data_IF_450877095211
#
_entry.id   IF_450877095211
#
_cell.length_a   1.000
_cell.length_b   1.000
_cell.length_c   1.000
_cell.angle_alpha   90.00
_cell.angle_beta   90.00
_cell.angle_gamma   90.00
#
_symmetry.space_group_name_H-M   'P 1'
#
loop_
_entity.id
_entity.type
_entity.pdbx_description
1 polymer ?
#
# COMPACT_ATOMS: atom_id res chain seq x y z
N UNK A 1 10.50 20.56 3.31
CA UNK A 1 9.08 20.80 2.02
C UNK A 1 10.02 19.70 0.80
N UNK A 2 11.21 19.97 0.23
CA UNK A 2 11.15 18.80 -0.47
C UNK A 2 11.07 17.42 -0.89
N UNK A 3 11.53 16.99 0.27
CA UNK A 3 11.05 15.58 0.72
C UNK A 3 9.55 14.98 0.91
N UNK A 4 8.87 16.36 1.47
CA UNK A 4 7.29 15.84 1.17
C UNK A 4 6.51 15.81 -0.25
N UNK A 5 7.16 17.15 -1.07
CA UNK A 5 6.56 17.02 -2.46
C UNK A 5 7.10 15.64 -3.51
N UNK A 6 8.14 15.15 -3.05
CA UNK A 6 8.77 13.62 -3.66
C UNK A 6 8.04 12.78 -3.21
N UNK A 7 7.69 12.37 -1.80
CA UNK A 7 6.65 11.22 -1.37
C UNK A 7 5.56 11.51 -2.01
N UNK A 8 4.95 12.94 -2.42
CA UNK A 8 3.46 13.06 -2.88
C UNK A 8 3.83 12.60 -4.65
N UNK A 9 4.87 12.83 -5.24
CA UNK A 9 5.46 12.66 -6.40
C UNK A 9 5.07 11.06 -6.47
N UNK A 10 5.65 10.48 -5.68
CA UNK A 10 6.54 8.82 -5.52
C UNK A 10 4.50 8.44 -5.52
N UNK A 11 3.56 8.78 -4.35
CA UNK A 11 2.33 8.32 -4.13
C UNK A 11 1.23 8.53 -5.79
N UNK A 12 1.78 9.34 -6.20
CA UNK A 12 1.15 9.43 -7.62
C UNK A 12 1.69 8.62 -8.52
N UNK A 13 2.64 8.03 -8.73
CA UNK A 13 3.32 7.26 -9.45
C UNK A 13 2.84 5.89 -8.85
N UNK A 14 2.85 4.88 -7.86
CA UNK A 14 2.24 4.06 -7.71
C UNK A 14 0.78 3.83 -7.43
N UNK A 15 0.20 4.86 -7.11
CA UNK A 15 -1.50 4.88 -7.40
C UNK A 15 -1.71 4.79 -9.08
N UNK A 16 -0.43 5.13 -10.02
CA UNK A 16 -1.04 4.61 -11.00
C UNK A 16 -0.33 3.03 -11.30
N UNK A 17 0.15 2.71 -10.69
CA UNK A 17 0.38 1.57 -10.73
C UNK A 17 -0.03 0.01 -10.42
N UNK A 18 -0.65 0.88 -8.78
CA UNK A 18 -2.11 0.15 -8.39
C UNK A 18 -3.24 -0.34 -9.17
N UNK A 19 -3.72 1.29 -9.83
CA UNK A 19 -4.90 1.34 -10.83
C UNK A 19 -4.53 0.40 -12.02
N UNK A 20 -3.33 0.29 -12.87
CA UNK A 20 -3.01 -0.50 -13.55
C UNK A 20 -2.97 -2.16 -13.62
N UNK A 21 -2.37 -2.40 -11.92
CA UNK A 21 -2.34 -3.65 -11.55
C UNK A 21 -3.86 -3.89 -11.34
N UNK A 22 -4.47 -3.64 -10.90
CA UNK A 22 -6.17 -3.86 -10.74
C UNK A 22 -7.06 -4.16 -11.80
N UNK A 23 -6.55 -2.86 -12.57
CA UNK A 23 -7.38 -3.55 -13.71
C UNK A 23 -6.97 -4.60 -14.84
N UNK A 24 -5.53 -4.70 -14.88
CA UNK A 24 -5.43 -6.03 -15.58
C UNK A 24 -5.80 -7.55 -15.09
N UNK A 25 -5.16 -7.30 -14.08
CA UNK A 25 -6.05 -8.92 -13.03
C UNK A 25 -7.25 -8.76 -12.89
N UNK A 26 -7.84 -7.69 -13.19
CA UNK A 26 -9.55 -7.44 -13.27
C UNK A 26 -10.02 -8.08 -11.47
N UNK A 27 -9.04 -7.39 -10.80
CA UNK A 27 -9.36 -7.98 -9.38
C UNK A 27 -10.37 -6.42 -8.77
N UNK A 28 -10.81 -6.58 -7.69
CA UNK A 28 -12.16 -6.04 -7.22
C UNK A 28 -11.39 -5.57 -5.50
N UNK A 29 -10.57 -6.40 -5.43
CA UNK A 29 -9.81 -5.84 -4.11
C UNK A 29 -8.67 -4.94 -4.15
N UNK A 30 -7.74 -4.96 -5.37
CA UNK A 30 -7.37 -4.30 -5.66
C UNK A 30 -7.83 -2.63 -6.08
N UNK A 31 -9.23 -2.87 -6.66
CA UNK A 31 -9.96 -1.31 -6.29
C UNK A 31 -9.77 -0.50 -5.41
N UNK A 32 -10.90 -1.38 -4.29
CA UNK A 32 -10.86 -0.76 -3.16
C UNK A 32 -9.72 -0.20 -2.13
N UNK A 33 -8.31 -1.59 -2.73
CA UNK A 33 -7.15 -0.89 -1.99
C UNK A 33 -6.84 0.47 -2.73
N UNK A 34 -7.26 0.60 -4.21
CA UNK A 34 -6.53 2.42 -4.65
C UNK A 34 -7.44 3.15 -4.33
N UNK A 35 -8.42 2.64 -3.88
CA UNK A 35 -9.70 4.28 -3.39
C UNK A 35 -9.02 4.65 -2.45
N UNK A 36 -9.09 3.24 -1.50
CA UNK A 36 -8.52 4.13 0.26
C UNK A 36 -7.26 4.27 -0.01
N UNK A 37 -6.21 4.07 -0.67
CA UNK A 37 -4.87 4.60 -1.02
C UNK A 37 -5.07 6.23 -1.66
N UNK A 38 -5.95 6.70 -2.72
CA UNK A 38 -6.57 7.65 -2.72
C UNK A 38 -7.15 8.71 -1.71
N UNK A 39 -7.87 7.76 -0.68
CA UNK A 39 -7.76 8.67 0.51
C UNK A 39 -6.83 9.40 1.85
N UNK A 40 -6.12 8.14 1.90
CA UNK A 40 -4.47 8.50 2.46
C UNK A 40 -3.76 9.70 1.80
N UNK A 41 -4.02 9.68 0.49
CA UNK A 41 -3.18 10.72 -0.39
C UNK A 41 -3.89 12.19 -0.23
N UNK A 42 -5.32 12.17 -0.32
CA UNK A 42 -6.24 13.42 0.09
C UNK A 42 -5.83 14.30 1.40
N UNK A 43 -5.60 12.73 2.74
CA UNK A 43 -5.20 13.69 4.16
C UNK A 43 -3.98 13.67 3.72
N UNK A 44 -3.22 13.22 3.09
CA UNK A 44 -1.44 13.75 3.24
C UNK A 44 -1.63 15.35 2.20
N UNK A 45 -2.69 15.52 1.25
CA UNK A 45 -2.50 17.09 0.57
C UNK A 45 -2.90 18.17 1.71
N UNK A 46 -3.73 17.50 2.64
CA UNK A 46 -4.23 18.44 3.40
C UNK A 46 -3.24 18.58 4.70
N UNK A 47 -2.24 17.63 4.93
CA UNK A 47 -1.26 18.21 6.14
C UNK A 47 0.01 18.95 5.50
N UNK A 48 -0.21 18.55 4.20
CA UNK A 48 0.85 19.30 3.28
C UNK A 48 0.64 20.83 3.51
N UNK A 49 -0.78 20.74 2.93
CA UNK A 49 -1.30 22.31 3.10
C UNK A 49 -1.01 23.24 4.10
N UNK A 50 -1.57 22.73 4.97
CA UNK A 50 -1.39 23.02 6.40
C UNK A 50 0.12 23.68 6.97
N UNK A 51 1.26 22.45 6.61
CA UNK A 51 2.63 22.89 6.77
C UNK A 51 3.37 23.93 6.34
N UNK A 52 2.96 23.80 5.15
CA UNK A 52 3.91 24.57 3.98
C UNK A 52 3.27 26.54 4.44
N UNK A 53 2.08 26.38 4.73
CA UNK A 53 1.39 27.46 5.13
C UNK A 53 1.81 28.47 6.21
N UNK A 54 2.30 27.38 7.18
CA UNK A 54 2.90 27.78 8.82
C UNK A 54 4.14 27.75 8.43
N UNK A 55 4.75 27.32 7.79
CA UNK A 55 6.61 27.52 7.27
C UNK A 55 6.50 29.03 6.39
N UNK A 56 5.37 29.17 5.70
CA UNK A 56 5.66 30.50 4.98
C UNK A 56 5.33 31.51 5.77
N UNK A 57 4.03 31.20 6.92
CA UNK A 57 3.62 32.75 7.36
C UNK A 57 4.63 33.25 9.10
N UNK A 58 5.57 32.32 9.67
CA UNK A 58 6.77 31.90 10.21
C UNK A 58 7.97 33.06 9.39
N UNK A 59 8.13 32.68 8.09
CA UNK A 59 9.24 33.83 7.57
C UNK A 59 9.03 34.89 7.10
N UNK A 60 9.22 35.72 7.89
CA UNK A 60 8.64 37.23 8.09
C UNK A 60 10.02 38.10 6.76
N UNK A 61 10.76 37.02 6.23
CA UNK A 61 11.59 37.58 5.09
C UNK A 61 11.11 37.45 3.65
N UNK A 62 10.24 36.61 3.52
CA UNK A 62 9.23 36.24 2.52
C UNK A 62 7.73 37.34 1.98
N UNK A 63 8.29 37.58 0.65
CA UNK A 63 7.01 39.12 -0.01
C UNK A 63 5.87 38.43 0.66
N UNK A 64 4.45 39.45 1.62
CA UNK A 64 4.13 38.93 1.71
C UNK A 64 2.90 38.20 0.25
N UNK A 65 2.80 38.90 -0.89
CA UNK A 65 2.21 38.92 -1.76
C UNK A 65 2.39 37.29 -2.76
N UNK A 66 3.66 37.58 -2.08
CA UNK A 66 4.25 35.82 -2.86
C UNK A 66 3.80 34.89 -1.96
N UNK A 67 3.85 35.14 -0.90
CA UNK A 67 3.47 33.77 -0.07
C UNK A 67 1.41 33.64 -0.27
N UNK A 68 1.06 34.59 -0.30
CA UNK A 68 -0.51 34.54 -1.02
C UNK A 68 -0.82 34.20 -2.31
N UNK A 69 0.49 34.02 -3.18
CA UNK A 69 -0.21 33.65 -4.10
C UNK A 69 0.40 31.97 -4.56
N UNK A 70 1.07 31.81 -3.96
CA UNK A 70 1.65 30.52 -3.17
C UNK A 70 0.66 29.96 -2.45
N UNK A 71 0.06 30.28 -1.43
CA UNK A 71 -1.08 29.64 -1.06
C UNK A 71 -2.36 29.18 -1.75
N UNK A 72 -2.57 29.89 -2.74
CA UNK A 72 -3.64 29.54 -3.65
C UNK A 72 -3.43 28.57 -4.76
N UNK A 73 -2.23 28.17 -5.03
CA UNK A 73 -1.72 27.24 -6.14
C UNK A 73 -1.34 25.94 -5.12
N UNK A 74 -1.42 26.15 -3.67
CA UNK A 74 -0.92 24.85 -2.59
C UNK A 74 -2.49 24.19 -2.52
N UNK A 75 -3.75 25.05 -2.36
CA UNK A 75 -5.29 24.77 -2.17
C UNK A 75 -5.67 24.17 -3.22
N UNK A 76 -5.09 24.17 -4.67
CA UNK A 76 -5.45 23.60 -5.63
C UNK A 76 -5.51 22.34 -5.56
N UNK A 77 -4.60 21.37 -4.55
CA UNK A 77 -3.80 20.23 -4.76
C UNK A 77 -5.03 19.52 -4.01
N UNK A 78 -5.28 19.76 -2.54
CA UNK A 78 -6.40 19.03 -1.98
C UNK A 78 -7.42 18.63 -2.45
N UNK A 79 -7.75 20.10 -3.41
CA UNK A 79 -9.45 20.19 -4.09
C UNK A 79 -9.37 19.70 -5.12
N UNK A 80 -8.32 19.24 -5.53
CA UNK A 80 -8.29 17.97 -7.22
C UNK A 80 -8.14 17.27 -6.36
N UNK A 81 -7.07 15.97 -5.84
CA UNK A 81 -7.44 15.32 -5.44
C UNK A 81 -8.82 14.62 -4.52
N UNK A 82 -9.51 15.74 -4.11
CA UNK A 82 -10.68 15.64 -3.48
C UNK A 82 -11.96 15.55 -4.56
N UNK A 83 -11.82 16.11 -5.83
CA UNK A 83 -12.74 15.65 -6.87
C UNK A 83 -12.44 14.51 -7.01
N UNK A 84 -10.96 14.04 -7.42
CA UNK A 84 -10.94 12.67 -8.21
C UNK A 84 -11.13 11.53 -7.11
N UNK A 85 -11.18 11.35 -6.17
CA UNK A 85 -11.60 11.04 -5.08
C UNK A 85 -13.44 10.53 -5.12
N UNK A 86 -13.96 11.55 -5.63
CA UNK A 86 -15.75 11.52 -5.87
C UNK A 86 -16.09 10.90 -7.30
N UNK A 87 -14.90 10.71 -8.18
CA UNK A 87 -14.77 10.02 -9.27
C UNK A 87 -14.35 8.37 -9.19
N UNK A 88 -13.70 8.38 -8.09
CA UNK A 88 -12.95 7.05 -8.33
C UNK A 88 -13.71 6.26 -6.93
N UNK A 89 -14.69 7.07 -6.19
CA UNK A 89 -15.69 6.31 -5.69
C UNK A 89 -16.72 5.93 -6.44
N UNK A 90 -17.55 6.40 -7.30
CA UNK A 90 -17.84 6.11 -8.42
C UNK A 90 -18.05 5.22 -9.28
N UNK A 91 -16.61 5.63 -10.30
CA UNK A 91 -16.01 4.29 -11.14
C UNK A 91 -15.69 3.26 -10.36
N UNK A 92 -15.27 2.97 -9.35
CA UNK A 92 -15.06 1.85 -7.71
C UNK A 92 -16.04 1.34 -7.86
N UNK A 93 -17.37 2.03 -7.62
CA UNK A 93 -18.57 1.10 -7.30
C UNK A 93 -19.51 0.41 -8.20
N UNK A 94 -18.94 1.16 -9.79
CA UNK A 94 -19.12 0.45 -11.52
C UNK A 94 -18.18 -1.33 -11.35
N UNK A 95 -17.06 -0.43 -10.84
CA UNK A 95 -15.82 -1.63 -11.37
C UNK A 95 -15.96 -3.13 -10.36
N UNK A 96 -16.73 -2.54 -8.79
CA UNK A 96 -16.85 -3.39 -8.16
C UNK A 96 -17.69 -4.66 -8.49
N UNK A 97 -19.07 -3.89 -9.19
CA UNK A 97 -20.24 -5.03 -9.78
C UNK A 97 -19.89 -5.79 -10.82
N UNK A 98 -18.99 -5.66 -12.00
CA UNK A 98 -18.56 -5.71 -12.95
C UNK A 98 -17.56 -6.93 -13.31
N UNK A 99 -16.57 -6.22 -12.08
CA UNK A 99 -15.58 -7.80 -12.08
C UNK A 99 -16.04 -8.43 -10.59
N UNK A 100 -17.26 -8.02 -9.91
CA UNK A 100 -17.66 -9.36 -9.23
C UNK A 100 -18.41 -10.33 -9.86
N UNK A 101 -18.82 -9.88 -10.95
CA UNK A 101 -19.69 -10.85 -12.06
C UNK A 101 -18.71 -11.29 -12.92
N UNK A 102 -17.16 -11.39 -13.46
CA UNK A 102 -16.62 -12.12 -13.74
C UNK A 102 -16.06 -13.03 -12.76
N UNK A 103 -15.67 -12.65 -11.93
CA UNK A 103 -15.01 -13.87 -11.02
C UNK A 103 -15.96 -14.76 -11.06
N UNK A 104 -17.01 -14.07 -10.69
CA UNK A 104 -18.21 -15.47 -10.70
C UNK A 104 -18.51 -16.56 -11.58
N UNK A 105 -18.05 -16.00 -12.94
CA UNK A 105 -18.40 -17.19 -14.10
C UNK A 105 -16.66 -17.86 -14.22
N UNK A 106 -15.74 -17.28 -14.27
CA UNK A 106 -13.98 -18.43 -14.04
C UNK A 106 -13.74 -18.98 -13.10
N UNK A 107 -14.32 -18.99 -12.08
CA UNK A 107 -13.61 -20.02 -10.99
C UNK A 107 -14.33 -20.98 -10.70
N UNK A 108 -16.04 -20.96 -11.39
CA UNK A 108 -16.66 -22.43 -11.39
C UNK A 108 -17.31 -22.26 -9.83
N UNK A 109 -18.64 -23.18 -9.30
CA UNK A 109 -19.24 -23.24 -8.36
C UNK A 109 -18.75 -23.47 -7.17
N UNK A 110 -17.41 -23.76 -6.94
CA UNK A 110 -16.85 -24.48 -5.66
C UNK A 110 -16.59 -22.89 -4.63
N UNK A 111 -17.48 -22.84 -3.55
CA UNK A 111 -17.28 -21.27 -2.82
C UNK A 111 -16.26 -21.55 -2.02
N UNK A 112 -15.67 -22.45 -1.56
CA UNK A 112 -14.57 -22.57 -0.48
C UNK A 112 -12.98 -22.22 -1.51
N UNK A 113 -12.70 -22.35 -2.52
CA UNK A 113 -11.92 -22.55 -3.62
C UNK A 113 -11.54 -20.62 -3.33
N UNK A 114 -13.07 -20.34 -3.94
CA UNK A 114 -13.02 -18.66 -4.12
C UNK A 114 -12.98 -17.95 -2.99
N UNK A 115 -13.58 -18.47 -1.62
CA UNK A 115 -13.20 -17.92 -0.47
C UNK A 115 -11.42 -17.79 -0.27
N UNK A 116 -10.65 -19.03 -0.16
CA UNK A 116 -9.47 -19.03 0.58
C UNK A 116 -8.28 -18.35 -1.02
N UNK A 117 -8.89 -17.97 -2.20
CA UNK A 117 -8.56 -16.99 -3.37
C UNK A 117 -8.71 -15.57 -3.22
N UNK A 118 -9.71 -15.20 -2.29
CA UNK A 118 -10.12 -13.67 -2.03
C UNK A 118 -9.43 -13.38 -0.71
N UNK A 119 -9.66 -14.24 0.03
CA UNK A 119 -7.95 -14.28 1.25
C UNK A 119 -6.85 -13.86 0.87
N UNK A 120 -6.36 -14.76 -0.44
CA UNK A 120 -5.21 -14.77 -0.97
C UNK A 120 -4.76 -13.14 -1.38
N UNK A 121 -6.00 -12.67 -2.16
CA UNK A 121 -5.99 -11.43 -3.17
C UNK A 121 -5.58 -10.32 -1.90
N UNK A 122 -6.93 -10.27 -1.01
CA UNK A 122 -6.28 -9.60 0.00
C UNK A 122 -4.97 -9.36 0.78
N UNK A 123 -4.36 -10.08 1.04
CA UNK A 123 -3.05 -10.81 1.31
C UNK A 123 -2.21 -9.65 0.55
N UNK A 124 -1.62 -10.03 -0.81
CA UNK A 124 -1.05 -9.82 -1.66
C UNK A 124 -1.23 -8.02 -1.93
N UNK A 125 -2.63 -7.94 -1.69
CA UNK A 125 -2.78 -6.19 -1.73
C UNK A 125 -2.38 -5.77 -0.53
N UNK A 126 -2.12 -6.14 0.37
CA UNK A 126 -2.07 -5.24 1.96
C UNK A 126 -0.68 -5.39 1.69
N UNK A 127 -0.30 -6.46 1.41
CA UNK A 127 1.51 -6.59 1.46
C UNK A 127 1.85 -5.70 0.42
N UNK A 128 1.40 -4.99 -0.72
CA UNK A 128 1.39 -3.91 -1.72
C UNK A 128 1.44 -2.37 -0.89
N UNK A 129 0.60 -2.16 -0.11
CA UNK A 129 0.69 -1.12 0.63
C UNK A 129 1.63 -1.04 1.58
N UNK A 130 1.79 -1.73 2.35
CA UNK A 130 2.92 -2.11 3.15
C UNK A 130 4.32 -1.38 3.07
N UNK A 131 4.35 -1.81 1.56
CA UNK A 131 5.70 -1.62 1.08
C UNK A 131 5.78 0.10 0.92
N UNK A 132 4.42 0.56 0.34
CA UNK A 132 4.48 1.76 -0.24
C UNK A 132 4.49 2.92 1.50
N UNK A 133 3.63 2.52 2.27
CA UNK A 133 3.72 3.30 3.47
C UNK A 133 4.62 2.97 4.23
N UNK A 134 5.66 1.66 4.37
CA UNK A 134 6.22 1.68 5.38
C UNK A 134 8.06 2.14 4.82
N UNK A 135 8.16 2.19 3.31
CA UNK A 135 9.41 3.01 2.49
C UNK A 135 8.89 4.54 2.95
N UNK A 136 7.73 5.30 2.87
CA UNK A 136 7.57 6.16 2.70
C UNK A 136 7.62 6.93 4.10
N UNK A 137 7.83 6.35 5.30
CA UNK A 137 7.78 6.59 6.60
C UNK A 137 9.01 6.55 7.19
N UNK A 138 9.66 5.34 6.36
CA UNK A 138 11.43 5.19 6.67
C UNK A 138 12.06 6.30 6.22
N UNK A 139 12.05 6.80 4.58
CA UNK A 139 12.44 7.75 3.94
C UNK A 139 12.21 9.04 4.78
N UNK A 140 11.56 9.18 4.83
CA UNK A 140 10.64 10.53 5.99
C UNK A 140 11.70 10.73 6.86
N UNK A 141 11.33 9.41 8.06
CA UNK A 141 12.24 8.97 9.37
C UNK A 141 13.85 9.06 9.09
N UNK A 142 14.24 9.16 8.23
CA UNK A 142 15.55 8.87 7.88
C UNK A 142 16.31 10.24 7.40
N UNK A 143 15.75 11.32 6.39
CA UNK A 143 16.03 12.43 6.15
C UNK A 143 15.40 13.65 6.97
N UNK A 144 14.44 13.60 7.68
CA UNK A 144 13.75 14.28 8.01
C UNK A 144 14.30 14.78 9.77
N UNK A 145 14.46 13.25 10.37
CA UNK A 145 14.64 13.53 11.77
C UNK A 145 16.02 12.94 11.98
N UNK A 146 16.42 12.01 11.83
CA UNK A 146 17.99 10.91 12.05
C UNK A 146 18.76 12.12 11.63
N UNK A 147 19.75 12.36 12.64
CA UNK A 147 20.98 13.52 12.22
C UNK A 147 22.21 11.85 12.10
N UNK A 148 23.33 12.14 11.32
CA UNK A 148 24.74 11.13 11.24
C UNK A 148 25.34 10.66 12.43
N UNK A 149 25.10 11.45 14.00
CA UNK A 149 25.69 11.19 15.06
C UNK A 149 24.72 9.95 15.89
N UNK A 150 23.51 9.51 15.59
CA UNK A 150 22.58 8.99 15.77
C UNK A 150 22.77 7.57 15.74
N UNK A 151 22.88 6.55 16.68
CA UNK A 151 22.75 5.10 15.97
C UNK A 151 21.76 4.44 15.31
N UNK A 152 20.38 5.09 15.37
CA UNK A 152 19.42 4.94 14.62
C UNK A 152 19.55 5.10 13.22
N UNK A 153 20.33 5.94 12.92
CA UNK A 153 20.61 6.57 10.95
C UNK A 153 21.41 4.66 10.19
N UNK A 154 22.11 4.44 10.37
CA UNK A 154 22.79 3.54 10.42
C UNK A 154 21.75 2.32 10.58
N UNK A 155 21.55 1.93 11.56
CA UNK A 155 20.06 1.17 11.63
C UNK A 155 18.81 0.99 10.45
N UNK A 156 18.60 2.33 10.35
CA UNK A 156 17.39 2.44 9.13
C UNK A 156 17.92 2.45 7.64
N UNK A 157 19.23 2.92 7.95
CA UNK A 157 19.67 2.36 6.29
C UNK A 157 19.26 1.28 6.11
N UNK A 158 20.00 0.42 7.16
CA UNK A 158 20.02 -1.02 6.62
C UNK A 158 18.66 -1.90 6.81
N UNK A 159 17.78 -1.42 7.74
CA UNK A 159 16.15 -1.85 7.99
C UNK A 159 15.38 -1.57 6.80
N UNK A 160 15.73 -0.79 5.97
CA UNK A 160 14.86 -0.46 4.56
C UNK A 160 14.86 -1.86 3.73
N UNK A 161 16.04 -2.27 3.15
CA UNK A 161 16.38 -2.95 2.34
C UNK A 161 16.23 -4.90 2.93
N UNK A 162 15.81 -4.32 4.06
CA UNK A 162 15.94 -5.74 5.11
C UNK A 162 14.26 -6.09 4.77
N UNK A 163 13.39 -5.30 5.13
CA UNK A 163 11.95 -4.94 5.52
C UNK A 163 11.42 -5.11 3.57
N UNK A 164 11.94 -4.83 3.06
CA UNK A 164 11.70 -5.45 1.47
C UNK A 164 12.36 -6.66 1.20
N UNK A 165 13.14 -7.19 1.25
CA UNK A 165 13.58 -8.38 1.93
C UNK A 165 12.56 -9.64 2.54
N UNK A 166 12.28 -9.09 3.11
CA UNK A 166 11.26 -9.65 4.30
C UNK A 166 9.87 -9.87 3.44
N UNK A 167 9.36 -8.84 3.23
CA UNK A 167 8.25 -8.41 2.65
C UNK A 167 7.84 -9.59 0.98
N UNK A 168 9.07 -9.30 0.63
CA UNK A 168 9.94 -10.48 -0.45
C UNK A 168 9.18 -12.31 -0.48
N UNK A 169 10.36 -12.06 0.83
CA UNK A 169 10.43 -13.54 1.41
C UNK A 169 8.83 -13.76 2.03
N UNK A 170 8.03 -13.20 2.29
CA UNK A 170 6.34 -13.60 2.34
C UNK A 170 5.31 -13.46 1.58
N UNK A 171 5.83 -13.16 0.22
CA UNK A 171 5.14 -13.28 -0.97
C UNK A 171 5.86 -14.67 -1.46
N UNK A 172 6.67 -14.90 -1.03
CA UNK A 172 7.38 -16.32 -1.19
C UNK A 172 7.14 -17.59 -1.10
N UNK A 173 7.03 -17.07 0.81
CA UNK A 173 6.31 -18.28 1.64
C UNK A 173 4.95 -18.77 1.20
N UNK A 174 4.30 -17.28 0.75
CA UNK A 174 2.60 -18.03 0.79
C UNK A 174 2.70 -18.55 -1.09
N UNK A 175 3.48 -17.78 -1.54
CA UNK A 175 3.49 -18.57 -3.11
C UNK A 175 3.86 -19.94 -3.07
N UNK A 176 5.16 -20.42 -2.80
CA UNK A 176 6.13 -20.86 -3.77
C UNK A 176 6.23 -22.62 -2.58
N UNK A 177 6.02 -22.26 -1.02
CA UNK A 177 6.50 -23.73 -0.41
C UNK A 177 6.41 -23.46 1.28
N UNK A 178 5.24 -24.40 1.38
CA UNK A 178 4.82 -24.30 2.58
C UNK A 178 5.50 -25.48 3.35
N UNK A 179 6.58 -26.51 2.93
CA UNK A 179 7.30 -27.20 3.51
C UNK A 179 8.73 -26.54 4.40
N UNK A 180 8.87 -25.28 4.37
CA UNK A 180 9.79 -24.75 5.25
C UNK A 180 8.79 -23.75 6.34
N UNK A 181 8.44 -24.92 7.33
CA UNK A 181 8.58 -24.28 8.85
C UNK A 181 9.19 -22.78 9.13
N UNK A 182 10.03 -22.78 8.89
CA UNK A 182 11.49 -21.70 9.22
C UNK A 182 10.87 -20.40 8.90
N UNK A 183 10.54 -20.21 7.33
CA UNK A 183 10.34 -19.54 6.56
C UNK A 183 9.19 -18.65 7.00
N UNK A 184 7.87 -19.28 7.45
CA UNK A 184 6.36 -18.80 7.95
C UNK A 184 6.29 -18.25 9.44
N UNK A 185 7.56 -18.92 10.02
CA UNK A 185 7.54 -18.43 11.54
C UNK A 185 8.73 -16.96 11.23
N UNK A 186 9.77 -17.21 10.63
CA UNK A 186 10.48 -15.90 10.74
C UNK A 186 9.30 -14.73 9.96
N UNK A 187 8.63 -15.23 9.21
CA UNK A 187 7.89 -13.69 8.54
C UNK A 187 6.64 -13.28 10.13
N UNK A 188 6.21 -14.00 10.48
CA UNK A 188 5.04 -14.08 11.61
C UNK A 188 6.07 -12.88 12.72
N UNK A 189 7.32 -13.59 12.74
CA UNK A 189 8.11 -13.00 13.90
C UNK A 189 8.12 -11.12 13.49
N UNK A 190 9.01 -11.34 11.99
CA UNK A 190 8.94 -10.13 11.49
C UNK A 190 7.89 -9.31 11.61
N UNK A 191 6.69 -9.51 10.84
CA UNK A 191 5.39 -8.62 11.60
C UNK A 191 5.40 -8.21 13.12
N UNK A 192 5.11 -9.51 13.92
CA UNK A 192 5.52 -8.74 15.19
C UNK A 192 6.25 -7.84 15.29
N UNK A 193 7.66 -7.88 15.50
CA UNK A 193 8.76 -6.97 15.34
C UNK A 193 8.53 -5.44 14.55
N UNK A 194 7.72 -5.50 13.36
CA UNK A 194 6.98 -4.49 12.48
C UNK A 194 6.27 -3.85 13.71
N UNK A 195 5.11 -4.40 13.92
CA UNK A 195 3.90 -4.09 14.84
C UNK A 195 4.86 -3.34 16.01
N UNK A 196 5.79 -4.20 16.84
CA UNK A 196 6.22 -3.63 17.94
C UNK A 196 7.07 -2.17 17.71
N UNK A 197 7.93 -2.28 16.49
CA UNK A 197 8.53 -0.97 16.12
C UNK A 197 7.00 0.36 15.84
N UNK A 198 6.51 -0.18 15.45
CA UNK A 198 5.32 1.12 14.72
C UNK A 198 4.93 1.55 16.42
N UNK A 199 4.65 0.80 16.76
CA UNK A 199 3.98 1.10 18.62
C UNK A 199 5.28 1.92 18.78
N UNK A 200 6.58 1.46 19.21
CA UNK A 200 7.94 2.14 19.92
C UNK A 200 7.91 3.91 18.98
N UNK A 201 7.72 3.99 17.84
CA UNK A 201 7.68 5.06 16.79
C UNK A 201 6.98 5.97 17.07
N UNK A 202 5.54 5.50 17.76
CA UNK A 202 4.22 6.58 17.52
C UNK A 202 4.75 7.14 19.02
N UNK A 203 5.10 6.46 20.01
CA UNK A 203 5.32 6.42 21.46
C UNK A 203 6.76 7.73 21.35
N UNK A 204 7.41 7.51 20.62
CA UNK A 204 9.15 8.64 20.36
C UNK A 204 8.74 9.83 19.94
N UNK A 205 7.42 9.75 19.04
CA UNK A 205 7.24 10.91 18.34
C UNK A 205 6.30 12.15 19.33
N UNK A 206 6.18 11.56 19.77
CA UNK A 206 4.62 12.05 21.28
C UNK A 206 5.91 12.36 22.87
N UNK A 207 7.05 11.73 22.90
CA UNK A 207 8.02 12.18 23.73
C UNK A 207 8.54 13.48 23.74
N UNK A 208 8.30 14.09 25.20
CA UNK A 208 8.33 15.05 25.18
C UNK A 208 9.98 15.73 24.97
N UNK A 209 10.98 14.33 25.41
CA UNK A 209 12.28 14.75 25.55
C UNK A 209 12.87 15.11 24.06
N UNK A 210 12.31 14.31 23.12
CA UNK A 210 12.55 14.49 21.55
C UNK A 210 11.42 15.51 20.70
N UNK A 211 10.66 16.88 21.20
CA UNK A 211 9.52 17.64 20.95
C UNK A 211 10.40 18.11 19.69
N UNK A 212 11.86 18.59 20.01
CA UNK A 212 12.43 19.60 18.84
C UNK A 212 12.46 18.83 18.12
N UNK A 213 13.08 17.51 17.90
CA UNK A 213 13.46 16.85 16.66
C UNK A 213 11.97 16.51 16.04
N UNK A 214 11.06 16.49 16.70
CA UNK A 214 9.98 16.08 15.62
C UNK A 214 8.85 17.38 15.26
N UNK A 215 9.10 18.65 15.59
CA UNK A 215 8.16 19.59 15.75
C UNK A 215 7.70 19.76 14.04
N UNK A 216 8.11 19.57 13.78
CA UNK A 216 7.86 20.27 11.83
C UNK A 216 7.69 19.19 11.15
N UNK A 217 7.81 17.64 11.86
CA UNK A 217 7.47 16.83 10.73
C UNK A 217 6.52 15.45 11.77
N UNK A 218 5.79 15.83 12.68
CA UNK A 218 5.24 15.19 13.75
C UNK A 218 3.51 14.42 13.23
N UNK A 219 3.01 15.31 12.21
CA UNK A 219 2.05 15.30 11.53
C UNK A 219 1.97 13.97 10.59
N UNK A 220 2.88 14.14 9.98
CA UNK A 220 3.58 13.08 8.62
C UNK A 220 3.47 12.12 8.76
N UNK A 221 4.88 12.12 10.12
CA UNK A 221 5.11 10.88 10.38
C UNK A 221 4.19 9.89 11.78
N UNK A 222 3.36 10.28 12.16
CA UNK A 222 2.75 9.91 13.22
C UNK A 222 1.13 9.38 11.83
N UNK A 223 1.05 10.15 11.07
CA UNK A 223 -0.31 9.37 9.77
C UNK A 223 0.73 8.05 9.25
N UNK A 224 1.68 8.43 8.57
CA UNK A 224 2.19 7.21 8.19
C UNK A 224 2.32 6.28 8.98
N UNK A 225 2.83 6.51 10.57
CA UNK A 225 2.79 4.89 11.42
C UNK A 225 1.85 4.72 11.59
N UNK A 226 0.59 5.29 12.04
CA UNK A 226 -0.81 4.59 11.98
C UNK A 226 -1.30 4.06 11.03
N UNK A 227 -0.87 4.52 9.85
CA UNK A 227 -1.71 3.83 8.85
C UNK A 227 -0.69 2.80 8.70
N UNK A 228 0.46 2.73 8.40
CA UNK A 228 1.15 1.46 8.27
C UNK A 228 1.40 0.43 9.46
N UNK A 229 0.43 0.50 11.05
CA UNK A 229 0.20 0.20 12.03
C UNK A 229 -0.86 -0.58 11.56
N UNK A 230 -1.74 -0.18 10.86
CA UNK A 230 -2.93 -0.86 11.12
C UNK A 230 -3.32 -1.52 10.04
N UNK A 231 -2.12 -1.51 8.91
CA UNK A 231 -2.12 -2.44 7.49
C UNK A 231 -1.32 -3.49 8.00
N UNK A 232 -0.03 -3.72 8.66
CA UNK A 232 0.35 -4.62 9.66
C UNK A 232 -0.28 -5.45 10.40
N UNK A 233 -1.15 -5.11 10.93
CA UNK A 233 -2.21 -5.67 11.93
C UNK A 233 -3.09 -6.57 11.17
N UNK A 234 -3.45 -5.82 9.81
CA UNK A 234 -4.41 -6.35 8.69
C UNK A 234 -3.65 -7.55 8.54
N UNK A 235 -2.52 -7.14 7.65
CA UNK A 235 -1.57 -8.32 6.91
C UNK A 235 -1.45 -9.31 8.21
N UNK A 236 -1.02 -9.31 9.17
CA UNK A 236 -0.96 -10.06 10.73
C UNK A 236 -2.46 -11.51 10.43
N UNK A 237 -3.23 -10.64 10.40
CA UNK A 237 -4.70 -11.67 10.67
C UNK A 237 -4.68 -12.09 9.45
N UNK A 238 -4.47 -11.32 7.95
CA UNK A 238 -4.78 -11.95 6.73
C UNK A 238 -3.77 -13.28 6.46
N UNK A 239 -2.53 -12.96 6.75
CA UNK A 239 -2.09 -14.08 7.05
C UNK A 239 -2.07 -15.17 7.35
N UNK A 240 -2.38 -15.24 8.90
CA UNK A 240 -3.00 -16.31 9.75
C UNK A 240 -4.39 -16.86 8.67
N UNK A 241 -5.02 -16.02 8.28
CA UNK A 241 -5.61 -16.76 7.94
C UNK A 241 -5.70 -17.32 6.37
N UNK A 242 -5.10 -17.04 5.94
CA UNK A 242 -4.12 -17.86 4.73
C UNK A 242 -3.85 -19.19 5.14
N UNK A 243 -2.88 -19.16 6.23
CA UNK A 243 -2.18 -19.88 6.44
C UNK A 243 -3.04 -21.42 7.16
N UNK A 244 -4.09 -20.68 7.62
CA UNK A 244 -4.96 -22.22 8.30
C UNK A 244 -5.54 -23.01 7.08
N UNK A 245 -6.07 -21.73 5.88
CA UNK A 245 -6.83 -22.28 4.84
C UNK A 245 -6.34 -22.95 4.14
N UNK A 246 -4.77 -22.83 3.76
CA UNK A 246 -3.85 -23.28 2.32
C UNK A 246 -3.72 -25.07 3.32
N UNK A 247 -4.14 -25.41 4.10
CA UNK A 247 -3.79 -27.13 4.41
C UNK A 247 -4.87 -27.88 3.86
N UNK A 248 -6.16 -26.39 3.39
CA UNK A 248 -7.38 -27.80 2.88
C UNK A 248 -7.24 -27.72 1.21
N UNK A 249 -6.13 -27.81 0.66
CA UNK A 249 -5.98 -27.86 -0.46
C UNK A 249 -6.57 -26.86 -2.20
N UNK A 250 -5.83 -25.24 -1.33
CA UNK A 250 -5.35 -24.50 -2.97
C UNK A 250 -4.12 -24.47 -3.41
N UNK A 251 -2.99 -25.26 -3.06
CA UNK A 251 -1.86 -25.83 -3.23
C UNK A 251 -2.17 -26.23 -4.99
N UNK A 252 -2.85 -26.75 -5.40
CA UNK A 252 -2.12 -27.47 -6.69
C UNK A 252 -3.30 -26.00 -7.82
N UNK A 253 -4.23 -25.25 -7.12
CA UNK A 253 -4.73 -23.97 -8.28
C UNK A 253 -4.06 -22.71 -8.30
N UNK A 254 -3.22 -22.58 -7.20
CA UNK A 254 -2.06 -21.40 -7.26
C UNK A 254 -1.13 -21.74 -8.32
N UNK A 255 -0.62 -23.31 -7.92
CA UNK A 255 0.77 -23.58 -8.98
C UNK A 255 0.27 -23.46 -10.24
N UNK A 256 -1.00 -23.77 -10.94
CA UNK A 256 -1.34 -23.46 -12.25
C UNK A 256 -1.38 -22.87 -12.91
N UNK A 257 -1.35 -22.13 -11.90
CA UNK A 257 -1.43 -20.07 -12.60
C UNK A 257 0.05 -19.88 -12.74
N UNK A 258 0.75 -20.02 -11.95
CA UNK A 258 2.30 -19.90 -11.58
C UNK A 258 2.54 -20.22 -13.19
N UNK A 259 2.46 -21.15 -13.71
CA UNK A 259 3.25 -22.12 -14.97
C UNK A 259 1.91 -21.87 -15.70
N UNK A 260 0.98 -21.19 -15.74
CA UNK A 260 0.49 -20.54 -17.21
C UNK A 260 0.95 -19.20 -17.40
N UNK A 261 1.91 -19.11 -18.57
CA UNK A 261 2.11 -17.93 -19.11
C UNK A 261 1.26 -17.71 -19.46
N UNK A 262 0.68 -16.10 -19.94
CA UNK A 262 -0.21 -15.29 -20.28
C UNK A 262 -0.63 -16.00 -21.37
N UNK A 263 -1.32 -16.32 -22.06
CA UNK A 263 -1.94 -17.07 -23.00
C UNK A 263 -3.08 -16.42 -23.38
N UNK A 264 -3.51 -15.48 -24.30
CA UNK A 264 -4.12 -14.81 -25.51
C UNK A 264 -5.67 -15.43 -24.81
N UNK A 265 -6.26 -14.80 -24.38
CA UNK A 265 -8.11 -14.94 -24.18
C UNK A 265 -8.48 -13.65 -25.60
N UNK A 266 -7.63 -14.13 -26.72
CA UNK A 266 -8.63 -13.49 -27.94
C UNK A 266 -8.00 -14.50 -28.83
N UNK A 267 -9.30 -15.33 -29.19
CA UNK A 267 -9.46 -16.35 -30.26
C UNK A 267 -10.13 -17.66 -29.45
N UNK A 268 -11.56 -17.51 -28.98
CA UNK A 268 -12.31 -18.78 -29.60
C UNK A 268 -13.90 -18.18 -29.66
N UNK A 269 -14.10 -17.16 -30.21
CA UNK A 269 -15.42 -16.64 -30.62
C UNK A 269 -16.28 -16.66 -32.16
N UNK A 270 -16.44 -18.04 -32.62
CA UNK A 270 -16.86 -18.38 -34.20
C UNK A 270 -15.66 -19.21 -35.07
N UNK A 271 -16.13 -20.32 -34.75
CA UNK A 271 -15.49 -21.52 -35.61
C UNK A 271 -16.46 -22.93 -35.41
N UNK A 272 -17.91 -22.42 -35.92
CA UNK A 272 -18.43 -24.24 -36.40
C UNK A 272 -18.29 -24.19 -37.80
N UNK A 273 -17.36 -25.08 -37.99
CA UNK A 273 -17.65 -25.89 -39.07
C UNK A 273 -18.25 -26.75 -39.13
N UNK A 274 -19.52 -26.55 -39.56
CA UNK A 274 -20.70 -28.16 -40.11
C UNK A 274 -20.05 -28.37 -41.65
N UNK A 275 -19.38 -29.75 -41.14
CA UNK A 275 -19.09 -30.41 -42.72
C UNK A 275 -20.06 -31.27 -42.29
N UNK A 276 -20.86 -31.45 -42.97
CA UNK A 276 -21.85 -32.66 -43.38
C UNK A 276 -21.17 -32.73 -45.03
N UNK A 277 -20.20 -33.72 -44.51
CA UNK A 277 -20.49 -35.08 -46.23
C UNK A 277 -19.64 -35.89 -45.71
#
# INVERSE_FOLDING_TARGET
>A
IPVYLIIFIFSLVFQVALAWDAVHNKNTIQVIAFILFNLCCFSYAVFQFKQIAEALISNKSIDRALVWELQKIMIANPVIIGICQLVYFYLGARLYLEFGWRIYKKIGADPDIRNMYRWYQIFLTILKLDIFFFLGFSIQYLVLVLQRGDVEYPLTIVALPLTCLVLVLAVYAASVKHESKPLITLFFVGLAAGVAYFIFKIYRIYDESQRQKYLFVKEFLTFFACVTLILLLLTTVNAAICWYNFDKGLKPHLLKRADEPSQNTEENAGGRTLSLD
#
